data_IF_978805950161
#
_entry.id   IF_978805950161
#
_cell.length_a   1.000
_cell.length_b   1.000
_cell.length_c   1.000
_cell.angle_alpha   90.00
_cell.angle_beta   90.00
_cell.angle_gamma   90.00
#
_symmetry.space_group_name_H-M   'P 1'
#
loop_
_entity.id
_entity.type
_entity.pdbx_description
1 polymer ?
#
# COMPACT_ATOMS: atom_id res chain seq x y z
N UNK A 1 19.89 -7.63 2.73
CA UNK A 1 19.67 -6.18 2.53
C UNK A 1 18.59 -5.82 2.01
N UNK A 2 17.63 -5.37 2.29
CA UNK A 2 15.92 -4.96 1.44
C UNK A 2 16.83 -3.72 0.50
N UNK A 3 16.48 -4.40 -0.77
CA UNK A 3 16.80 -3.95 -1.92
C UNK A 3 15.60 -2.54 -2.47
N UNK A 4 16.55 -1.16 -2.75
CA UNK A 4 16.21 0.15 -2.96
C UNK A 4 16.35 0.43 -4.22
N UNK A 5 14.82 0.71 -4.86
CA UNK A 5 14.89 1.42 -6.18
C UNK A 5 14.37 2.70 -6.78
N UNK A 6 14.40 3.04 -7.50
CA UNK A 6 14.27 4.47 -7.83
C UNK A 6 12.73 4.00 -8.75
N UNK A 7 11.26 4.47 -8.82
CA UNK A 7 9.86 4.08 -9.23
C UNK A 7 9.60 5.23 -9.27
N UNK A 8 9.35 6.02 -10.83
CA UNK A 8 8.36 7.42 -10.29
C UNK A 8 7.06 6.89 -10.75
N UNK A 9 6.09 7.86 -10.28
CA UNK A 9 4.71 7.41 -10.59
C UNK A 9 4.01 7.38 -11.48
N UNK A 10 3.31 6.62 -12.13
CA UNK A 10 2.43 6.24 -13.65
C UNK A 10 0.84 6.22 -13.07
N UNK A 11 0.18 7.35 -14.08
CA UNK A 11 -1.16 6.98 -14.47
C UNK A 11 -1.46 5.62 -14.70
N UNK A 12 -1.89 4.64 -14.08
CA UNK A 12 -2.55 3.51 -14.99
C UNK A 12 -4.05 3.00 -15.29
N UNK A 13 -4.53 3.14 -16.16
CA UNK A 13 -6.01 2.71 -16.67
C UNK A 13 -7.47 2.25 -15.50
N UNK A 14 -6.61 1.03 -15.01
CA UNK A 14 -7.05 0.42 -13.75
C UNK A 14 -6.98 0.70 -12.76
N UNK A 15 -6.41 1.32 -12.15
CA UNK A 15 -6.16 2.23 -11.09
C UNK A 15 -7.24 3.63 -11.02
N UNK A 16 -8.35 3.18 -10.21
CA UNK A 16 -9.22 4.57 -9.62
C UNK A 16 -8.17 5.84 -9.27
N UNK A 17 -7.84 6.93 -9.18
CA UNK A 17 -6.44 7.81 -8.65
C UNK A 17 -8.14 8.30 -7.14
N UNK A 18 -7.93 9.09 -6.31
CA UNK A 18 -8.24 10.17 -5.44
C UNK A 18 -8.16 11.08 -5.89
N UNK A 19 -8.93 12.57 -5.70
CA UNK A 19 -8.61 13.67 -6.22
C UNK A 19 -7.73 14.11 -5.55
N UNK A 20 -6.98 15.25 -6.01
CA UNK A 20 -5.82 15.89 -6.42
C UNK A 20 -5.49 16.27 -4.69
N UNK A 21 -6.40 16.51 -4.06
CA UNK A 21 -5.79 17.29 -2.62
C UNK A 21 -6.77 16.20 -1.65
N UNK A 22 -7.71 15.25 -1.81
CA UNK A 22 -8.15 14.25 -0.73
C UNK A 22 -6.68 13.83 -0.08
N UNK A 23 -7.04 13.98 1.32
CA UNK A 23 -5.93 13.83 2.44
C UNK A 23 -6.21 12.11 2.36
N UNK A 24 -4.68 12.05 2.90
CA UNK A 24 -4.41 10.37 2.87
C UNK A 24 -3.49 9.93 4.57
N UNK A 25 -3.32 9.26 4.97
CA UNK A 25 -2.60 8.84 6.03
C UNK A 25 -1.94 7.45 5.98
N UNK A 26 -0.97 7.65 7.10
CA UNK A 26 -0.33 6.38 7.07
C UNK A 26 0.46 6.20 8.25
N UNK A 27 -0.34 5.29 9.03
CA UNK A 27 -0.18 5.44 10.50
C UNK A 27 1.03 4.23 11.02
N UNK A 28 1.74 4.15 11.73
CA UNK A 28 2.89 3.31 11.86
C UNK A 28 3.49 3.63 13.51
N UNK A 29 4.37 2.67 13.90
CA UNK A 29 5.07 2.76 15.15
C UNK A 29 6.51 3.65 14.52
N UNK A 30 7.08 4.26 15.77
CA UNK A 30 8.37 5.16 15.69
C UNK A 30 9.32 4.44 14.68
N UNK A 31 9.70 3.40 15.44
CA UNK A 31 10.90 2.84 14.64
C UNK A 31 10.65 2.33 13.10
N UNK A 32 9.53 2.46 12.38
CA UNK A 32 8.81 2.61 11.15
C UNK A 32 8.99 3.60 10.31
N UNK A 33 8.61 4.93 11.39
CA UNK A 33 8.75 6.43 10.73
C UNK A 33 10.43 6.66 10.72
N UNK A 34 11.13 6.28 11.92
CA UNK A 34 13.09 6.82 12.02
C UNK A 34 13.64 5.96 10.58
N UNK A 35 13.21 4.82 10.62
CA UNK A 35 13.50 4.08 9.00
C UNK A 35 13.11 4.42 7.36
N UNK A 36 11.97 5.21 7.60
CA UNK A 36 11.15 6.08 6.54
C UNK A 36 12.46 7.35 6.38
N UNK A 37 12.20 7.78 7.46
CA UNK A 37 13.66 9.03 7.31
C UNK A 37 15.09 9.07 7.11
N UNK A 38 15.61 7.46 7.62
CA UNK A 38 17.49 7.48 7.45
C UNK A 38 17.28 6.89 5.88
N UNK A 39 16.20 6.20 5.15
CA UNK A 39 16.43 5.61 4.03
C UNK A 39 15.49 6.69 2.77
N UNK A 40 15.18 7.37 3.37
CA UNK A 40 14.16 8.48 2.40
C UNK A 40 13.56 7.55 1.21
N UNK A 41 13.03 6.64 1.90
CA UNK A 41 12.08 5.51 1.05
C UNK A 41 10.84 5.13 1.57
N UNK A 42 9.90 4.98 1.03
CA UNK A 42 8.83 3.89 1.13
C UNK A 42 8.81 2.27 1.18
N UNK A 43 8.77 2.20 2.15
CA UNK A 43 8.66 0.55 2.87
C UNK A 43 7.03 -0.33 1.96
N UNK A 44 7.75 -0.80 0.94
CA UNK A 44 6.43 -1.99 0.29
C UNK A 44 6.56 -3.21 0.77
N UNK A 45 5.63 -3.21 1.15
CA UNK A 45 5.28 -4.92 1.96
C UNK A 45 4.72 -5.88 0.49
N UNK A 46 5.77 -7.21 0.59
CA UNK A 46 4.68 -8.12 -0.43
C UNK A 46 3.58 -8.57 0.00
N UNK A 47 2.95 -8.83 -0.93
CA UNK A 47 1.20 -9.12 -0.79
C UNK A 47 1.28 -10.37 0.04
N UNK A 48 1.93 -11.38 0.17
CA UNK A 48 1.79 -12.69 0.44
C UNK A 48 1.99 -12.00 2.12
N UNK A 49 2.79 -11.53 2.64
CA UNK A 49 3.58 -11.16 3.96
C UNK A 49 2.28 -10.09 5.01
N UNK A 50 0.96 -9.90 3.87
CA UNK A 50 -0.06 -8.55 4.50
C UNK A 50 -0.61 -9.61 5.50
N UNK A 51 -1.79 -8.27 6.26
CA UNK A 51 -2.35 -9.80 7.69
C UNK A 51 -3.76 -10.25 6.92
N UNK A 52 -4.28 -9.90 5.62
CA UNK A 52 -5.38 -10.37 5.04
C UNK A 52 -4.49 -11.58 4.23
N UNK A 53 -5.09 -12.36 4.44
CA UNK A 53 -4.47 -14.10 3.74
C UNK A 53 -5.09 -14.00 2.11
N UNK A 54 -6.26 -13.08 2.10
CA UNK A 54 -7.30 -12.57 0.84
C UNK A 54 -6.34 -11.95 0.12
N UNK A 55 -5.08 -11.63 0.55
CA UNK A 55 -4.79 -10.01 -0.87
C UNK A 55 -4.48 -10.87 -2.07
N UNK A 56 -4.97 -10.56 -2.84
CA UNK A 56 -4.34 -11.02 -4.14
C UNK A 56 -5.86 -12.01 -4.68
N UNK A 57 -6.48 -12.49 -3.70
CA UNK A 57 -7.12 -13.42 -4.47
C UNK A 57 -8.54 -12.86 -4.77
N UNK A 58 -8.89 -14.09 -5.56
CA UNK A 58 -10.54 -13.72 -6.89
C UNK A 58 -11.39 -14.34 -6.22
N UNK A 59 -12.42 -13.71 -6.26
CA UNK A 59 -14.06 -14.07 -5.69
C UNK A 59 -14.25 -15.23 -6.08
N UNK A 60 -15.53 -15.80 -5.60
CA UNK A 60 -16.29 -17.06 -5.89
C UNK A 60 -16.88 -16.97 -7.40
N UNK A 61 -17.19 -15.60 -7.27
CA UNK A 61 -18.40 -15.61 -8.60
C UNK A 61 -16.94 -15.55 -10.08
N UNK A 62 -16.15 -15.37 -9.97
CA UNK A 62 -14.42 -14.51 -10.82
C UNK A 62 -14.29 -16.59 -11.27
N UNK A 63 -13.91 -16.94 -9.87
CA UNK A 63 -13.33 -18.24 -9.84
C UNK A 63 -14.57 -19.32 -10.96
N UNK A 64 -15.44 -19.45 -10.51
CA UNK A 64 -16.84 -20.16 -10.83
C UNK A 64 -17.08 -19.95 -12.98
N UNK A 65 -16.80 -18.37 -13.20
CA UNK A 65 -17.03 -17.82 -14.77
C UNK A 65 -15.70 -18.47 -15.43
N UNK A 66 -14.38 -18.30 -14.94
CA UNK A 66 -13.20 -18.98 -14.97
C UNK A 66 -13.01 -20.14 -16.91
N UNK A 67 -13.78 -21.25 -16.46
CA UNK A 67 -14.09 -22.16 -16.92
C UNK A 67 -14.34 -21.65 -18.54
N UNK A 68 -15.81 -21.11 -18.48
CA UNK A 68 -16.18 -20.25 -19.36
C UNK A 68 -15.71 -19.72 -20.44
N UNK A 69 -14.53 -19.04 -19.46
CA UNK A 69 -13.75 -17.98 -20.31
C UNK A 69 -12.71 -18.16 -21.16
N UNK A 70 -11.98 -19.21 -20.13
CA UNK A 70 -10.19 -19.60 -20.38
C UNK A 70 -10.59 -21.04 -21.04
N UNK A 71 -11.90 -21.84 -20.58
CA UNK A 71 -12.11 -23.45 -20.88
C UNK A 71 -12.45 -24.25 -22.03
N UNK A 72 -13.78 -23.19 -22.14
CA UNK A 72 -14.80 -23.26 -23.36
C UNK A 72 -14.17 -24.59 -24.32
N UNK A 73 -12.80 -24.23 -25.26
CA UNK A 73 -12.62 -24.95 -26.31
C UNK A 73 -11.20 -25.60 -25.91
N UNK A 74 -10.66 -25.86 -24.96
CA UNK A 74 -9.46 -26.33 -24.50
C UNK A 74 -10.36 -28.08 -24.08
N UNK A 75 -9.39 -28.86 -24.46
CA UNK A 75 -9.47 -30.61 -23.74
C UNK A 75 -8.41 -30.46 -22.86
N UNK A 76 -7.84 -29.81 -22.10
CA UNK A 76 -7.44 -29.86 -21.00
C UNK A 76 -7.58 -28.71 -19.85
N UNK A 77 -8.74 -28.58 -19.46
CA UNK A 77 -9.38 -27.37 -18.89
C UNK A 77 -8.79 -27.48 -17.70
N UNK A 78 -8.53 -28.62 -16.89
CA UNK A 78 -8.35 -28.65 -15.36
C UNK A 78 -6.76 -27.89 -15.69
N UNK A 79 -5.83 -28.44 -16.12
CA UNK A 79 -4.46 -28.40 -16.85
C UNK A 79 -4.69 -26.33 -16.96
N UNK A 80 -5.48 -26.23 -18.09
CA UNK A 80 -5.09 -24.40 -17.81
C UNK A 80 -5.76 -23.70 -16.25
N UNK A 81 -7.01 -24.23 -15.85
CA UNK A 81 -7.26 -24.26 -14.63
C UNK A 81 -6.61 -23.98 -13.40
N UNK A 82 -5.14 -24.94 -13.56
CA UNK A 82 -4.72 -25.20 -12.13
C UNK A 82 -3.53 -24.13 -12.47
N UNK A 83 -3.23 -24.00 -13.89
CA UNK A 83 -2.17 -23.09 -14.07
C UNK A 83 -2.60 -21.84 -14.07
N UNK A 84 -3.89 -21.53 -14.06
CA UNK A 84 -4.00 -20.08 -13.87
C UNK A 84 -3.80 -19.61 -12.48
N UNK A 85 -4.19 -20.92 -11.98
CA UNK A 85 -4.44 -20.43 -9.93
C UNK A 85 -2.99 -20.67 -9.90
N UNK A 86 -1.56 -21.61 -9.77
CA UNK A 86 -0.44 -20.99 -9.88
C UNK A 86 0.08 -20.07 -9.75
N UNK A 87 -0.04 -19.58 -10.87
CA UNK A 87 0.00 -18.36 -11.40
C UNK A 87 -0.19 -16.87 -10.63
N UNK A 88 -1.49 -17.07 -10.51
CA UNK A 88 -2.14 -15.87 -9.53
C UNK A 88 -1.49 -16.00 -8.28
N UNK A 89 -0.99 -17.12 -7.63
CA UNK A 89 -0.65 -17.37 -6.65
C UNK A 89 0.93 -17.02 -6.22
N UNK A 90 1.64 -16.88 -7.27
CA UNK A 90 2.67 -16.64 -7.60
C UNK A 90 2.56 -14.99 -8.13
N UNK A 91 1.94 -14.25 -8.67
CA UNK A 91 1.68 -12.70 -7.96
C UNK A 91 1.90 -12.20 -7.02
N UNK A 92 1.09 -12.95 -6.07
CA UNK A 92 1.49 -12.40 -4.89
C UNK A 92 2.67 -12.30 -4.51
N UNK A 93 3.61 -13.26 -4.54
CA UNK A 93 5.12 -12.85 -4.51
C UNK A 93 5.61 -11.77 -5.13
N UNK A 94 5.52 -11.35 -6.27
CA UNK A 94 5.77 -10.30 -7.32
C UNK A 94 5.00 -9.09 -7.05
N UNK A 95 4.18 -8.70 -6.14
CA UNK A 95 3.24 -7.69 -6.27
C UNK A 95 3.74 -7.12 -4.80
N UNK A 96 3.88 -5.97 -4.69
CA UNK A 96 4.86 -5.61 -3.72
C UNK A 96 3.65 -3.73 -3.45
N UNK A 97 3.31 -3.68 -1.72
CA UNK A 97 2.56 -2.63 -1.67
C UNK A 97 2.56 -1.59 -0.51
N UNK A 98 2.55 -0.41 -0.60
CA UNK A 98 2.20 0.67 0.51
C UNK A 98 0.75 1.02 0.67
N UNK A 99 0.32 0.92 1.60
CA UNK A 99 -0.88 0.87 2.44
C UNK A 99 -0.92 2.49 3.07
N UNK A 100 -2.33 3.05 2.70
CA UNK A 100 -2.70 4.86 3.14
C UNK A 100 -4.08 4.40 3.28
N UNK A 101 -4.75 5.47 4.25
CA UNK A 101 -6.02 5.56 4.66
C UNK A 101 -6.47 6.88 4.62
N UNK A 102 -7.69 6.79 3.00
CA UNK A 102 -8.04 7.99 2.34
C UNK A 102 -9.44 8.02 3.87
N UNK A 103 -9.21 9.67 4.52
CA UNK A 103 -9.75 10.00 5.25
C UNK A 103 -9.66 11.88 4.88
N UNK A 104 -10.66 12.37 5.68
CA UNK A 104 -10.30 14.05 5.64
C UNK A 104 -9.94 14.20 6.91
N UNK A 105 -10.11 13.29 8.20
CA UNK A 105 -9.29 13.38 9.34
C UNK A 105 -8.67 12.47 9.92
N UNK A 106 -7.97 12.37 10.89
CA UNK A 106 -7.54 10.87 11.39
C UNK A 106 -8.42 10.32 12.13
N UNK A 107 -8.45 8.80 12.39
CA UNK A 107 -9.25 7.92 12.40
C UNK A 107 -8.24 6.89 13.17
N UNK A 108 -9.38 7.30 14.99
CA UNK A 108 -9.47 6.15 15.80
C UNK A 108 -9.33 4.93 15.87
N UNK A 109 -9.80 3.94 14.66
CA UNK A 109 -9.64 2.72 14.24
C UNK A 109 -8.34 2.63 14.05
N UNK A 110 -7.43 3.45 12.61
CA UNK A 110 -6.29 3.22 12.33
C UNK A 110 -5.62 3.11 13.42
N UNK A 111 -5.35 4.28 14.28
CA UNK A 111 -5.09 4.40 15.76
C UNK A 111 -4.89 3.06 16.56
N UNK A 112 -5.80 2.17 16.60
CA UNK A 112 -5.84 1.03 17.31
C UNK A 112 -4.97 -0.32 16.88
N UNK A 113 -5.02 -0.07 15.21
CA UNK A 113 -5.09 -1.04 14.13
C UNK A 113 -3.68 -0.84 13.98
N UNK A 114 -3.22 0.07 13.77
CA UNK A 114 -0.91 0.33 13.09
C UNK A 114 -0.50 0.35 14.12
N UNK A 115 -1.15 0.89 15.49
CA UNK A 115 0.33 1.16 16.29
C UNK A 115 -0.22 0.65 17.98
N UNK A 116 0.68 -0.56 18.03
CA UNK A 116 0.67 -1.05 19.10
C UNK A 116 1.29 -0.74 20.47
N UNK A 117 2.12 0.50 20.52
CA UNK A 117 2.26 1.14 21.72
C UNK A 117 1.84 2.79 21.33
N UNK A 118 2.60 3.41 23.24
CA UNK A 118 2.25 4.98 22.82
C UNK A 118 2.97 5.90 22.00
N UNK A 119 4.44 5.06 21.50
CA UNK A 119 4.74 5.89 20.28
C UNK A 119 4.45 5.67 18.93
N UNK A 120 3.49 6.19 18.63
CA UNK A 120 2.62 5.78 17.19
C UNK A 120 2.80 7.31 16.46
N UNK A 121 3.16 6.96 15.10
CA UNK A 121 3.08 8.13 14.23
C UNK A 121 1.87 8.29 13.15
N UNK A 122 1.47 9.16 12.82
CA UNK A 122 0.43 9.27 11.86
C UNK A 122 1.57 10.38 10.97
N UNK A 123 1.50 10.03 9.09
CA UNK A 123 1.62 10.96 8.02
C UNK A 123 0.65 11.10 7.78
N UNK A 124 0.32 12.31 7.40
CA UNK A 124 -1.08 13.20 6.64
C UNK A 124 0.31 13.50 5.65
N UNK A 125 -0.52 13.43 4.44
CA UNK A 125 -0.22 14.05 3.05
C UNK A 125 -1.65 14.18 2.29
N UNK A 126 -1.31 14.59 1.02
CA UNK A 126 -2.44 14.34 -0.10
C UNK A 126 -1.97 13.11 -1.35
N UNK A 127 -2.99 12.76 -1.85
CA UNK A 127 -3.02 12.60 -3.17
C UNK A 127 -1.89 12.64 -4.22
N UNK A 128 -1.92 13.56 -4.12
CA UNK A 128 -0.97 14.46 -4.81
C UNK A 128 0.30 15.24 -4.68
N UNK A 129 0.52 15.22 -3.71
CA UNK A 129 2.26 14.73 -3.12
C UNK A 129 2.57 13.91 -3.13
N UNK A 130 1.63 12.46 -2.16
CA UNK A 130 2.02 10.99 -2.00
C UNK A 130 2.88 10.51 -3.65
N UNK A 131 1.46 10.93 -4.55
CA UNK A 131 2.09 10.50 -6.62
C UNK A 131 3.10 11.41 -6.50
N UNK A 132 3.31 12.84 -6.43
CA UNK A 132 4.68 13.32 -6.67
C UNK A 132 5.60 13.58 -6.16
N UNK A 133 6.25 12.48 -5.03
CA UNK A 133 7.17 12.20 -3.64
C UNK A 133 8.04 11.11 -4.47
N UNK A 134 7.28 10.52 -5.28
CA UNK A 134 8.11 9.25 -5.95
C UNK A 134 9.09 9.37 -7.05
N UNK A 135 10.36 8.83 -6.75
CA UNK A 135 11.82 9.50 -7.39
C UNK A 135 11.95 8.61 -8.81
N UNK A 136 12.73 9.05 -10.21
CA UNK A 136 12.50 8.31 -10.76
C UNK A 136 12.25 9.31 -11.78
N UNK A 137 12.37 8.53 -13.06
CA UNK A 137 11.97 8.91 -14.61
C UNK A 137 11.66 7.89 -15.22
N UNK A 138 10.92 8.35 -16.23
CA UNK A 138 10.22 7.36 -17.44
C UNK A 138 11.31 5.95 -17.81
N UNK A 139 12.35 6.26 -17.96
CA UNK A 139 13.30 4.67 -18.34
C UNK A 139 13.70 4.16 -17.23
N UNK A 140 13.24 4.53 -15.90
CA UNK A 140 13.38 3.04 -15.08
C UNK A 140 12.15 1.71 -15.41
N UNK A 141 13.47 0.89 -14.46
CA UNK A 141 12.54 -0.30 -15.07
C UNK A 141 11.24 -0.56 -14.65
N UNK A 142 10.95 -0.21 -13.46
CA UNK A 142 9.72 -0.51 -12.41
C UNK A 142 9.23 1.01 -12.30
N UNK A 143 7.60 1.17 -11.97
CA UNK A 143 6.82 2.17 -11.63
C UNK A 143 5.84 2.26 -10.85
N UNK A 144 5.46 2.80 -10.25
CA UNK A 144 4.34 3.18 -8.97
C UNK A 144 2.95 3.18 -9.58
N UNK A 145 1.93 2.55 -9.68
CA UNK A 145 0.62 3.08 -9.40
C UNK A 145 0.05 2.87 -8.20
N UNK A 146 -1.13 4.24 -8.19
CA UNK A 146 -1.72 4.16 -7.15
C UNK A 146 -2.93 4.74 -7.27
N UNK A 147 -3.98 3.93 -6.63
CA UNK A 147 -5.12 3.97 -6.52
C UNK A 147 -5.90 2.99 -5.46
N UNK A 148 -7.46 3.79 -5.46
CA UNK A 148 -8.30 3.29 -4.82
C UNK A 148 -8.50 1.80 -4.51
N UNK A 149 -8.80 1.25 -2.96
CA UNK A 149 -9.24 -0.20 -2.82
C UNK A 149 -10.71 -0.24 -3.19
N UNK A 150 -11.37 -0.94 -4.10
CA UNK A 150 -12.96 -1.52 -4.40
C UNK A 150 -12.81 -2.64 -3.08
N UNK A 151 -14.40 -2.26 -2.32
CA UNK A 151 -14.78 -3.55 -1.57
C UNK A 151 -16.05 -4.31 -1.53
N UNK A 152 -15.76 -5.32 -1.88
CA UNK A 152 -16.69 -6.40 -2.76
C UNK A 152 -16.94 -7.76 -1.77
N UNK A 153 -18.11 -7.92 -1.78
CA UNK A 153 -18.85 -9.25 -1.04
C UNK A 153 -17.89 -10.37 -2.28
N UNK A 154 -16.65 -10.92 -1.78
CA UNK A 154 -16.17 -12.20 -2.29
C UNK A 154 -17.20 -13.34 -2.72
N UNK A 155 -18.11 -13.64 -2.13
CA UNK A 155 -19.02 -14.96 -2.44
C UNK A 155 -20.06 -14.50 -3.67
N UNK A 156 -20.59 -12.96 -3.79
CA UNK A 156 -21.58 -12.85 -4.56
C UNK A 156 -21.37 -11.32 -5.83
N UNK A 157 -19.89 -10.91 -5.69
CA UNK A 157 -19.70 -10.35 -6.54
C UNK A 157 -18.47 -11.00 -7.37
N UNK A 158 -18.52 -9.79 -8.32
CA UNK A 158 -17.09 -10.32 -9.49
C UNK A 158 -16.57 -8.79 -9.63
N UNK A 159 -14.98 -8.90 -9.94
CA UNK A 159 -14.37 -7.87 -10.98
C UNK A 159 -14.09 -8.54 -11.76
N UNK A 160 -13.30 -7.32 -12.69
CA UNK A 160 -12.80 -7.52 -14.54
C UNK A 160 -12.03 -8.30 -14.27
N UNK A 161 -11.70 -9.51 -14.76
CA UNK A 161 -10.07 -10.57 -14.67
C UNK A 161 -9.71 -9.50 -16.03
N UNK A 162 -8.30 -9.47 -16.44
CA UNK A 162 -7.63 -9.27 -17.10
C UNK A 162 -6.52 -8.04 -16.92
N UNK A 163 -5.81 -8.03 -16.22
CA UNK A 163 -4.80 -7.18 -15.81
C UNK A 163 -4.22 -8.15 -14.37
N UNK A 164 -2.74 -7.95 -14.15
CA UNK A 164 -2.17 -8.65 -12.82
C UNK A 164 -2.31 -7.47 -11.86
N UNK A 165 -2.52 -6.21 -11.81
CA UNK A 165 -3.05 -5.55 -10.48
C UNK A 165 -4.56 -5.84 -10.16
N UNK A 166 -5.28 -6.05 -10.83
CA UNK A 166 -6.75 -5.98 -10.30
C UNK A 166 -6.90 -6.71 -9.20
N UNK A 167 -6.61 -8.08 -9.10
CA UNK A 167 -6.90 -8.71 -7.78
C UNK A 167 -6.24 -8.03 -6.39
N UNK A 168 -5.16 -7.13 -6.28
CA UNK A 168 -4.58 -6.48 -5.16
C UNK A 168 -5.50 -5.07 -5.23
N UNK A 169 -6.38 -4.80 -5.92
CA UNK A 169 -7.00 -3.27 -5.81
C UNK A 169 -8.58 -4.12 -4.85
N UNK A 170 -8.96 -4.76 -5.11
CA UNK A 170 -10.01 -5.09 -4.21
C UNK A 170 -9.42 -5.86 -2.75
N UNK A 171 -10.95 -5.67 -1.90
CA UNK A 171 -10.74 -6.25 -0.67
C UNK A 171 -12.12 -6.79 -0.21
N UNK A 172 -11.93 -7.68 0.60
CA UNK A 172 -13.16 -7.83 1.38
C UNK A 172 -14.15 -6.70 2.59
N UNK A 173 -15.35 -6.61 1.74
CA UNK A 173 -16.15 -5.55 2.55
C UNK A 173 -16.05 -5.64 3.76
N UNK A 174 -15.27 -6.32 4.67
CA UNK A 174 -15.51 -6.62 6.32
C UNK A 174 -14.46 -5.63 6.48
N UNK A 175 -13.44 -5.46 5.54
CA UNK A 175 -11.80 -4.00 5.59
C UNK A 175 -12.88 -2.43 5.54
N UNK A 176 -13.68 -2.48 4.81
CA UNK A 176 -14.10 -1.35 4.76
C UNK A 176 -13.63 -0.28 5.35
N UNK A 177 -13.94 -0.13 6.53
CA UNK A 177 -13.55 0.80 7.20
C UNK A 177 -12.39 1.33 7.30
N UNK A 178 -11.01 0.82 6.15
CA UNK A 178 -9.69 0.86 6.38
C UNK A 178 -9.60 1.75 5.18
N UNK A 179 -10.82 2.33 3.68
CA UNK A 179 -10.64 2.96 2.96
C UNK A 179 -9.53 3.31 2.05
N UNK A 180 -8.67 2.18 2.09
CA UNK A 180 -7.44 1.97 1.13
C UNK A 180 -7.33 3.13 0.33
N UNK A 181 -6.37 3.24 0.27
CA UNK A 181 -5.59 3.92 -1.06
C UNK A 181 -4.14 2.60 -1.49
N UNK A 182 -3.53 2.11 -2.24
CA UNK A 182 -2.66 1.59 -2.57
C UNK A 182 -1.76 2.25 -3.65
N UNK A 183 -0.44 2.64 -3.50
CA UNK A 183 0.31 2.59 -4.00
C UNK A 183 1.26 0.76 -4.31
N UNK A 184 1.13 0.27 -5.54
CA UNK A 184 1.35 -0.98 -5.81
C UNK A 184 2.33 -0.84 -7.13
N UNK A 185 3.39 -1.85 -7.04
CA UNK A 185 4.71 -2.10 -7.82
C UNK A 185 4.99 -3.67 -8.24
N UNK A 186 4.91 -3.87 -9.19
CA UNK A 186 5.03 -5.51 -9.74
C UNK A 186 6.72 -5.40 -10.28
N UNK A 187 7.78 -5.98 -9.51
CA UNK A 187 8.89 -5.96 -10.66
C UNK A 187 8.92 -7.21 -11.12
N UNK A 188 7.78 -7.38 -11.89
CA UNK A 188 8.16 -8.60 -13.12
C UNK A 188 9.44 -8.36 -14.06
N UNK A 189 9.74 -9.41 -14.16
CA UNK A 189 11.16 -9.67 -15.25
C UNK A 189 10.33 -9.51 -16.37
N UNK A 190 11.16 -9.02 -17.16
CA UNK A 190 11.05 -8.32 -18.86
C UNK A 190 10.73 -9.76 -19.67
N UNK A 191 11.84 -10.63 -19.26
CA UNK A 191 12.08 -11.98 -20.23
C UNK A 191 10.97 -12.72 -19.69
N UNK A 192 9.45 -12.37 -18.88
CA UNK A 192 8.43 -13.79 -19.10
C UNK A 192 9.22 -14.85 -18.62
N UNK A 193 9.86 -15.36 -17.84
CA UNK A 193 10.74 -16.55 -17.07
C UNK A 193 9.72 -16.54 -16.19
N UNK A 194 9.47 -17.92 -15.94
CA UNK A 194 8.48 -18.38 -14.40
C UNK A 194 9.02 -17.36 -13.08
N UNK A 195 8.20 -16.89 -12.40
CA UNK A 195 8.29 -16.52 -11.02
C UNK A 195 8.50 -17.45 -10.38
N UNK A 196 9.84 -17.31 -10.43
CA UNK A 196 10.63 -18.45 -9.12
C UNK A 196 10.50 -18.12 -7.56
N UNK A 197 10.28 -18.60 -6.83
CA UNK A 197 10.73 -18.31 -5.30
C UNK A 197 12.08 -17.79 -4.80
N UNK A 198 13.07 -18.43 -5.52
CA UNK A 198 14.19 -17.61 -5.07
C UNK A 198 14.12 -15.89 -5.41
N UNK A 199 13.16 -14.84 -4.99
CA UNK A 199 12.86 -13.30 -5.20
C UNK A 199 14.07 -12.45 -4.45
N UNK A 200 14.85 -11.86 -5.35
CA UNK A 200 15.75 -10.85 -4.67
C UNK A 200 14.69 -9.73 -3.53
N UNK A 201 13.63 -9.90 -3.21
CA UNK A 201 12.49 -8.56 -3.25
C UNK A 201 11.84 -9.33 -2.01
N UNK A 202 12.42 -10.48 -1.11
CA UNK A 202 11.69 -11.72 -0.16
C UNK A 202 11.39 -11.12 0.43
N UNK A 203 12.22 -9.45 1.02
CA UNK A 203 12.21 -8.93 2.58
C UNK A 203 11.08 -7.75 2.20
N UNK A 204 10.74 -7.61 1.20
CA UNK A 204 10.21 -6.49 0.48
C UNK A 204 11.00 -5.39 -0.11
N UNK A 205 10.47 -3.98 -0.80
CA UNK A 205 11.29 -3.08 -1.43
C UNK A 205 11.09 -1.86 -0.36
N UNK A 206 12.28 -1.07 -0.52
CA UNK A 206 12.18 0.33 -0.35
C UNK A 206 12.14 1.11 -1.70
N UNK A 207 11.31 2.16 -1.65
CA UNK A 207 11.08 3.24 -3.45
C UNK A 207 11.27 4.45 -2.72
N UNK A 208 12.48 4.79 -3.52
CA UNK A 208 12.92 6.36 -3.13
C UNK A 208 11.61 7.25 -3.06
N UNK A 209 11.96 8.06 -2.45
CA UNK A 209 10.92 9.67 -2.15
C UNK A 209 11.17 10.57 -2.02
N UNK A 210 10.72 11.73 -2.26
CA UNK A 210 11.25 13.24 -1.50
C UNK A 210 10.35 13.56 -0.84
N UNK A 211 10.85 13.66 1.28
CA UNK A 211 10.29 13.25 2.38
C UNK A 211 9.83 14.68 2.50
N UNK A 212 9.99 15.58 1.65
CA UNK A 212 9.89 17.01 1.68
C UNK A 212 8.34 17.46 0.99
N UNK A 213 8.09 16.53 0.21
CA UNK A 213 7.29 16.73 -1.05
C UNK A 213 6.02 15.48 -0.01
N UNK A 214 6.56 14.33 0.26
CA UNK A 214 5.45 13.29 0.71
C UNK A 214 4.97 13.80 2.21
N UNK A 215 5.66 14.27 3.30
CA UNK A 215 4.97 14.56 4.57
C UNK A 215 4.76 16.13 4.80
N UNK A 216 3.40 16.38 4.66
CA UNK A 216 2.96 17.39 5.17
C UNK A 216 2.37 17.32 6.33
N UNK A 217 2.15 16.60 6.86
CA UNK A 217 2.19 16.74 8.67
C UNK A 217 2.41 15.84 9.42
N UNK A 218 3.05 15.84 10.45
CA UNK A 218 2.62 14.38 11.63
C UNK A 218 2.26 14.81 12.88
N UNK A 219 1.54 13.68 12.93
CA UNK A 219 0.63 13.21 13.77
C UNK A 219 1.52 12.42 15.14
N UNK A 220 1.11 12.65 16.59
CA UNK A 220 2.14 11.94 17.17
C UNK A 220 0.52 11.13 18.01
N UNK A 221 0.72 9.70 18.58
CA UNK A 221 -0.50 8.61 18.77
C UNK A 221 -1.58 9.68 19.90
N UNK A 222 -2.95 9.66 19.89
CA UNK A 222 -3.36 10.56 21.27
C UNK A 222 -2.80 10.04 22.59
N UNK A 223 -2.64 8.60 22.65
CA UNK A 223 -2.11 8.70 23.95
C UNK A 223 -0.39 8.41 24.24
N UNK A 224 0.38 9.37 23.65
CA UNK A 224 1.93 9.97 23.17
C UNK A 224 1.56 10.62 24.83
N UNK A 225 3.02 10.61 25.10
CA UNK A 225 3.82 11.59 25.83
C UNK A 225 4.01 13.08 26.26
N UNK A 226 4.34 13.84 26.46
CA UNK A 226 5.13 15.27 25.74
C UNK A 226 5.78 15.16 25.50
N UNK A 227 6.77 14.52 26.17
CA UNK A 227 8.30 14.37 26.04
C UNK A 227 8.50 13.68 24.12
N UNK A 228 7.41 12.92 24.05
CA UNK A 228 7.47 12.27 22.69
C UNK A 228 7.74 13.19 21.33
N UNK A 229 6.59 13.50 21.53
CA UNK A 229 6.35 15.13 20.73
C UNK A 229 7.41 16.06 19.91
N UNK A 230 8.26 16.25 21.42
CA UNK A 230 9.48 16.86 21.24
C UNK A 230 10.56 16.19 20.59
N UNK A 231 10.55 14.83 20.88
CA UNK A 231 11.60 13.67 20.46
C UNK A 231 11.60 13.50 18.93
N UNK A 232 9.86 13.51 18.08
CA UNK A 232 9.92 13.66 17.17
C UNK A 232 10.24 14.92 15.97
N UNK A 233 10.08 15.87 17.07
CA UNK A 233 10.52 17.57 16.60
C UNK A 233 11.97 17.21 16.52
N UNK A 234 12.74 16.81 17.06
CA UNK A 234 14.25 16.70 17.38
C UNK A 234 15.00 16.04 16.32
N UNK A 235 14.12 14.45 16.03
CA UNK A 235 14.55 13.61 15.10
C UNK A 235 13.92 14.50 12.99
N UNK A 236 13.40 15.10 13.07
CA UNK A 236 12.40 15.39 12.10
C UNK A 236 13.79 16.63 12.09
N UNK A 237 14.29 17.13 12.47
CA UNK A 237 15.14 18.19 12.10
C UNK A 237 16.71 17.67 12.19
N UNK A 238 17.02 16.72 12.55
CA UNK A 238 18.22 15.96 12.28
C UNK A 238 18.63 15.68 10.95
N UNK A 239 17.39 15.31 9.86
CA UNK A 239 16.74 15.01 8.89
C UNK A 239 16.15 16.13 7.84
N UNK A 240 16.62 17.62 8.55
CA UNK A 240 16.09 18.66 7.47
C UNK A 240 14.72 18.84 6.81
N UNK A 241 13.67 17.88 7.81
CA UNK A 241 12.84 17.65 7.14
C UNK A 241 11.95 18.96 8.28
N UNK A 242 11.26 19.57 7.67
CA UNK A 242 10.24 20.94 8.17
C UNK A 242 8.88 20.77 8.10
N UNK A 243 8.73 19.53 8.37
CA UNK A 243 7.28 19.26 8.51
C UNK A 243 6.37 19.72 10.05
N UNK A 244 5.34 20.40 9.84
CA UNK A 244 4.16 20.45 11.03
C UNK A 244 4.32 19.12 11.91
N UNK A 245 4.39 19.32 13.27
CA UNK A 245 4.43 18.18 14.09
C UNK A 245 3.10 18.67 14.89
N UNK A 246 1.86 17.64 15.10
CA UNK A 246 0.95 18.00 15.80
C UNK A 246 0.89 16.33 16.68
N UNK A 247 0.22 16.69 17.86
CA UNK A 247 -0.81 16.00 18.95
C UNK A 247 -1.93 15.53 18.18
N UNK A 248 -2.69 14.02 18.20
CA UNK A 248 -3.58 13.73 17.83
C UNK A 248 -4.90 14.46 18.42
N UNK A 249 -6.01 14.90 17.67
CA UNK A 249 -7.05 15.62 18.31
C UNK A 249 -7.90 15.13 19.40
N UNK A 250 -7.39 13.46 18.75
CA UNK A 250 -8.21 12.24 20.02
C UNK A 250 -7.81 12.54 21.15
N UNK A 251 -6.68 13.24 21.51
CA UNK A 251 -6.31 13.67 22.90
C UNK A 251 -6.62 14.69 23.93
N UNK A 252 -7.97 15.35 22.53
CA UNK A 252 -8.70 16.55 23.34
C UNK A 252 -9.63 15.97 24.90
N UNK A 253 -9.28 17.23 25.76
CA UNK A 253 -10.48 16.60 26.62
C UNK A 253 -11.43 17.07 26.04
N UNK A 254 -12.93 16.38 26.47
CA UNK A 254 -14.17 16.87 25.83
C UNK A 254 -14.85 18.36 26.55
N UNK A 255 -15.22 19.06 25.83
CA UNK A 255 -16.26 20.31 26.40
C UNK A 255 -17.31 20.35 27.02
N UNK A 256 -17.69 20.38 27.91
CA UNK A 256 -19.14 21.10 28.77
C UNK A 256 -19.77 21.77 28.94
#
# INVERSE_FOLDING_TARGET
>A
MIERLSAPYNPHPFFSPADSAAKVWRYMDFTKFVSLLDTSALFFSRADQLSDAWEGAHTTENLRRRPVIWGADNKDEAVVMDSLSQFHRSLRLHTFMSCWHLNDVESAAMWKLYVSHNEGIAIQTTFERLVGSFQGDESDLFQVYVGKVDYLDYEHEEFIEGNTFIPFLHKRLSFQHEHELRAIIQPIPPSGGPLTESDPYADGLLVEVDLRMLIECIYVAPTSAVWFKTLVGNITKKYDLRASIQHSDLAQDPLY
#
